data_IF_124818547109
#
_entry.id   IF_124818547109
#
_cell.length_a   1.000
_cell.length_b   1.000
_cell.length_c   1.000
_cell.angle_alpha   90.00
_cell.angle_beta   90.00
_cell.angle_gamma   90.00
#
_symmetry.space_group_name_H-M   'P 1'
#
loop_
_entity.id
_entity.type
_entity.pdbx_description
1 polymer ?
#
# COMPACT_ATOMS: atom_id res chain seq x y z
N UNK A 1 1.42 9.78 5.65
CA UNK A 1 1.89 7.86 5.73
C UNK A 1 1.83 8.03 7.66
N UNK A 2 2.88 6.09 7.89
CA UNK A 2 2.75 5.87 8.48
C UNK A 2 4.00 6.51 9.82
N UNK A 3 4.52 7.07 8.96
CA UNK A 3 5.85 8.42 9.67
C UNK A 3 4.65 8.74 11.42
N UNK A 4 3.93 9.18 11.16
CA UNK A 4 3.19 9.78 12.33
C UNK A 4 2.95 8.58 13.67
N UNK A 5 3.58 7.84 13.42
CA UNK A 5 4.14 6.87 14.48
C UNK A 5 5.57 7.40 15.46
N UNK A 6 5.92 8.17 14.75
CA UNK A 6 7.50 9.46 15.45
C UNK A 6 6.65 9.77 16.49
N UNK A 7 5.41 10.74 16.31
CA UNK A 7 4.95 11.75 17.37
C UNK A 7 4.19 10.66 18.63
N UNK A 8 4.37 9.43 18.44
CA UNK A 8 3.53 8.56 19.45
C UNK A 8 4.78 8.26 20.20
N UNK A 9 5.47 8.16 19.81
CA UNK A 9 7.17 7.82 21.07
C UNK A 9 8.00 9.21 20.92
N UNK A 10 9.11 9.70 22.13
CA UNK A 10 9.61 10.90 21.99
C UNK A 10 10.52 10.62 21.71
N UNK A 11 11.02 9.30 20.92
CA UNK A 11 12.41 8.87 19.86
C UNK A 11 12.83 9.67 19.05
N UNK A 12 12.08 10.54 17.67
CA UNK A 12 13.31 10.88 16.77
C UNK A 12 12.70 12.62 17.32
N UNK A 13 13.97 13.47 16.99
CA UNK A 13 14.06 14.53 17.48
C UNK A 13 13.79 15.66 15.99
N UNK A 14 14.01 14.68 14.90
CA UNK A 14 14.20 15.52 13.78
C UNK A 14 13.69 14.33 12.73
N UNK A 15 12.31 14.19 12.17
CA UNK A 15 12.08 13.50 11.41
C UNK A 15 12.67 13.53 9.40
N UNK A 16 13.57 14.60 9.39
CA UNK A 16 14.02 14.75 8.46
C UNK A 16 15.33 13.75 7.88
N UNK A 17 15.69 13.03 9.11
CA UNK A 17 17.19 12.14 8.87
C UNK A 17 16.35 11.29 8.73
N UNK A 18 16.98 9.80 8.47
CA UNK A 18 16.92 8.54 8.11
C UNK A 18 16.12 8.07 9.42
N UNK A 19 16.63 8.43 10.81
CA UNK A 19 15.93 8.00 12.01
C UNK A 19 14.44 7.72 11.53
N UNK A 20 13.58 8.78 11.14
CA UNK A 20 12.26 8.29 11.11
C UNK A 20 11.74 7.19 10.61
N UNK A 21 12.62 6.58 9.90
CA UNK A 21 12.00 5.30 9.12
C UNK A 21 12.60 3.91 10.68
N UNK A 22 14.15 3.79 10.70
CA UNK A 22 14.77 3.20 11.89
C UNK A 22 13.99 3.04 13.04
N UNK A 23 13.44 4.00 13.62
CA UNK A 23 13.05 4.56 15.27
C UNK A 23 11.22 3.61 15.10
N UNK A 24 10.71 3.73 13.69
CA UNK A 24 9.75 3.14 13.55
C UNK A 24 9.70 1.44 13.50
N UNK A 25 10.74 0.80 12.42
CA UNK A 25 11.15 -0.19 13.11
C UNK A 25 11.44 -0.93 14.19
N UNK A 26 12.25 0.06 14.90
CA UNK A 26 12.66 -0.12 16.48
C UNK A 26 11.45 -0.16 17.89
N UNK A 27 10.63 0.92 17.52
CA UNK A 27 9.63 1.45 18.56
C UNK A 27 8.16 0.85 17.96
N UNK A 28 7.83 0.65 16.91
CA UNK A 28 6.12 0.62 16.46
C UNK A 28 5.98 -0.54 17.63
N UNK A 29 6.63 -1.84 17.86
CA UNK A 29 5.87 -2.61 18.07
C UNK A 29 5.64 -2.31 19.71
N UNK A 30 5.77 -1.48 20.28
CA UNK A 30 5.73 -1.02 21.80
C UNK A 30 4.65 0.24 21.68
N UNK A 31 4.06 0.99 20.46
CA UNK A 31 2.89 1.30 20.41
C UNK A 31 1.58 1.00 20.78
N UNK A 32 0.68 0.89 21.75
CA UNK A 32 -0.52 0.44 22.26
C UNK A 32 -1.46 1.26 21.44
N UNK A 33 -2.31 0.74 20.31
CA UNK A 33 -3.31 1.36 19.65
C UNK A 33 -4.49 1.83 20.41
N UNK A 34 -4.40 1.02 21.65
CA UNK A 34 -5.86 1.57 22.87
C UNK A 34 -5.35 2.06 24.00
N UNK A 35 -3.90 2.75 23.89
CA UNK A 35 -3.46 3.83 24.85
C UNK A 35 -4.19 4.80 24.57
N UNK A 36 -4.16 6.01 25.69
CA UNK A 36 -4.93 7.46 25.77
C UNK A 36 -3.96 8.26 25.11
N UNK A 37 -2.90 8.13 24.80
CA UNK A 37 -1.87 8.91 23.68
C UNK A 37 -2.24 8.55 22.48
N UNK A 38 -2.44 7.50 21.74
CA UNK A 38 -2.68 7.00 20.42
C UNK A 38 -4.01 7.53 20.70
N UNK A 39 -5.29 7.18 21.02
CA UNK A 39 -6.74 7.35 20.91
C UNK A 39 -6.63 9.04 21.09
N UNK A 40 -6.22 9.89 21.67
CA UNK A 40 -6.41 11.00 21.49
C UNK A 40 -5.76 11.45 20.18
N UNK A 41 -4.54 11.16 19.94
CA UNK A 41 -4.29 11.80 18.44
C UNK A 41 -5.41 11.65 17.34
N UNK A 42 -5.80 10.25 17.03
CA UNK A 42 -6.25 9.32 16.32
C UNK A 42 -7.78 10.90 16.32
N UNK A 43 -8.15 10.82 17.40
CA UNK A 43 -9.51 12.34 17.76
C UNK A 43 -8.74 13.61 17.23
N UNK A 44 -8.00 13.70 17.45
CA UNK A 44 -7.23 15.04 16.75
C UNK A 44 -6.96 14.98 14.80
N UNK A 45 -6.77 13.79 14.46
CA UNK A 45 -6.47 13.49 13.19
C UNK A 45 -8.40 13.48 12.32
N UNK A 46 -9.37 12.84 13.16
CA UNK A 46 -10.54 13.22 13.03
C UNK A 46 -11.05 14.84 12.95
N UNK A 47 -10.43 15.21 13.90
CA UNK A 47 -11.60 16.65 14.37
C UNK A 47 -10.62 17.36 13.42
N UNK A 48 -9.77 17.27 12.23
CA UNK A 48 -8.92 18.12 11.59
C UNK A 48 -9.15 17.95 10.19
N UNK A 49 -10.38 16.63 9.88
CA UNK A 49 -10.56 15.91 8.72
C UNK A 49 -8.79 15.37 8.36
N UNK A 50 -8.15 14.54 8.75
CA UNK A 50 -7.27 14.39 8.24
C UNK A 50 -7.72 13.22 6.87
N UNK A 51 -7.17 13.18 6.16
CA UNK A 51 -6.65 11.86 5.82
C UNK A 51 -5.54 11.64 5.51
N UNK A 52 -5.53 10.18 5.87
CA UNK A 52 -4.51 9.58 5.91
C UNK A 52 -3.81 8.68 4.62
N UNK A 53 -2.34 8.74 4.37
CA UNK A 53 -2.74 7.51 3.14
C UNK A 53 -0.86 6.84 3.86
N UNK A 54 -1.43 5.61 4.52
CA UNK A 54 -0.51 4.67 5.05
C UNK A 54 1.05 4.50 4.87
N UNK A 55 0.65 3.71 3.01
CA UNK A 55 1.57 3.35 2.52
C UNK A 55 2.82 2.50 2.94
N UNK A 56 1.59 1.35 3.63
CA UNK A 56 2.55 0.10 4.45
C UNK A 56 3.44 -0.48 3.29
N UNK A 57 3.30 -0.66 2.18
CA UNK A 57 3.98 -1.17 0.97
C UNK A 57 5.33 -0.92 0.91
N UNK A 58 5.75 0.87 1.20
CA UNK A 58 7.25 1.14 1.28
C UNK A 58 7.77 0.58 2.61
N UNK A 59 6.68 0.71 3.82
CA UNK A 59 7.53 0.11 5.14
C UNK A 59 7.45 -1.13 4.94
N UNK A 60 6.74 -2.39 4.20
CA UNK A 60 6.93 -3.58 4.18
C UNK A 60 8.27 -3.86 3.32
N UNK A 61 8.46 -2.81 2.07
CA UNK A 61 10.20 -3.31 1.80
C UNK A 61 11.20 -3.20 3.15
N UNK A 62 11.09 -1.45 3.32
CA UNK A 62 11.92 -1.12 4.28
C UNK A 62 12.33 -1.85 5.45
N UNK A 63 11.38 -2.61 6.12
CA UNK A 63 11.09 -3.51 7.02
C UNK A 63 12.01 -4.83 6.64
N UNK A 64 11.45 -5.56 5.92
CA UNK A 64 11.20 -6.92 5.44
C UNK A 64 12.20 -7.51 4.23
N UNK A 65 12.74 -6.59 3.13
CA UNK A 65 13.63 -6.71 2.53
C UNK A 65 14.86 -7.04 2.82
N UNK A 66 15.87 -7.86 2.07
CA UNK A 66 17.03 -7.94 2.74
C UNK A 66 17.77 -8.13 0.84
N UNK A 67 19.53 -7.80 1.53
CA UNK A 67 19.70 -7.71 0.29
C UNK A 67 20.15 -9.36 -0.44
N UNK A 68 20.35 -9.18 -1.74
CA UNK A 68 20.39 -10.62 -2.67
C UNK A 68 19.11 -11.20 -2.69
N UNK A 69 17.67 -10.81 -1.80
CA UNK A 69 16.55 -11.56 -2.08
C UNK A 69 15.51 -10.80 -2.23
N UNK A 70 14.53 -11.40 -2.84
CA UNK A 70 13.36 -10.63 -3.65
C UNK A 70 12.52 -10.71 -2.62
N UNK A 71 11.72 -9.35 -1.76
CA UNK A 71 10.96 -9.23 -1.13
C UNK A 71 9.38 -9.34 -0.85
N UNK A 72 9.12 -9.92 -0.03
CA UNK A 72 7.41 -10.68 -0.29
C UNK A 72 6.86 -9.71 -1.10
N UNK A 73 6.74 -8.38 -0.49
CA UNK A 73 5.82 -7.53 -1.32
C UNK A 73 5.77 -7.32 -3.33
N UNK A 74 7.22 -7.90 -3.98
CA UNK A 74 7.79 -7.56 -4.81
C UNK A 74 7.73 -8.99 -5.93
N UNK A 75 7.73 -9.88 -4.71
CA UNK A 75 7.96 -11.50 -5.41
C UNK A 75 6.74 -11.40 -6.80
N UNK A 76 5.40 -11.13 -6.50
CA UNK A 76 4.49 -11.70 -7.30
C UNK A 76 4.93 -11.21 -8.90
N UNK A 77 5.66 -9.85 -9.01
CA UNK A 77 6.44 -9.15 -10.04
C UNK A 77 7.57 -8.82 -10.46
N UNK A 78 8.66 -9.66 -9.65
CA UNK A 78 10.13 -9.27 -9.80
C UNK A 78 10.69 -10.21 -11.15
N UNK A 79 9.72 -11.50 -11.23
CA UNK A 79 10.11 -12.30 -12.55
C UNK A 79 9.87 -11.60 -13.51
N UNK A 80 9.31 -11.04 -13.92
CA UNK A 80 8.40 -9.99 -15.28
C UNK A 80 9.17 -8.82 -15.48
N UNK A 81 9.82 -8.02 -14.23
CA UNK A 81 10.63 -6.64 -14.19
C UNK A 81 11.48 -6.87 -15.66
N UNK A 82 12.10 -5.35 -16.13
CA UNK A 82 13.41 -5.65 -16.51
C UNK A 82 14.44 -5.86 -16.07
N UNK A 83 15.93 -6.29 -16.23
CA UNK A 83 17.09 -6.82 -15.44
C UNK A 83 17.78 -5.70 -14.68
N UNK A 84 17.66 -4.79 -14.65
CA UNK A 84 17.76 -3.33 -14.23
C UNK A 84 16.93 -3.16 -12.62
N UNK A 85 15.34 -3.18 -13.27
CA UNK A 85 14.37 -3.02 -11.96
C UNK A 85 15.34 -4.46 -11.11
N UNK A 86 15.08 -5.48 -11.92
CA UNK A 86 14.98 -6.80 -11.15
C UNK A 86 16.24 -6.81 -9.92
N UNK A 87 17.32 -5.90 -10.91
CA UNK A 87 18.18 -5.68 -9.64
C UNK A 87 18.20 -5.11 -8.37
N UNK A 88 17.92 -3.83 -9.30
CA UNK A 88 17.20 -2.76 -7.67
C UNK A 88 16.19 -3.73 -6.83
N UNK A 89 15.57 -4.42 -6.81
CA UNK A 89 14.29 -4.86 -5.90
C UNK A 89 15.39 -5.94 -5.40
N UNK A 90 16.63 -6.45 -5.55
CA UNK A 90 17.32 -7.15 -4.55
C UNK A 90 18.52 -6.04 -3.91
N UNK A 91 18.40 -5.29 -3.46
CA UNK A 91 19.17 -4.11 -2.75
C UNK A 91 18.33 -4.82 -1.21
N UNK A 92 17.91 -4.57 -1.36
CA UNK A 92 17.18 -5.37 0.30
C UNK A 92 16.55 -3.21 0.89
N UNK A 93 16.13 -3.44 1.85
CA UNK A 93 15.27 -2.48 2.96
C UNK A 93 16.47 -1.84 3.58
N UNK A 94 15.76 -1.38 4.76
CA UNK A 94 16.95 -0.83 5.69
C UNK A 94 17.78 -2.14 6.30
N UNK A 95 19.38 -1.00 6.22
CA UNK A 95 20.26 -2.28 7.49
C UNK A 95 19.52 -2.60 8.48
N UNK A 96 19.54 -4.03 8.68
CA UNK A 96 19.19 -4.28 10.10
C UNK A 96 20.25 -4.50 11.53
N UNK A 97 20.13 -4.20 12.10
CA UNK A 97 21.15 -4.44 13.38
C UNK A 97 21.49 -5.68 13.70
N UNK A 98 22.10 -6.26 14.17
CA UNK A 98 22.23 -7.67 15.04
C UNK A 98 21.05 -7.85 15.72
N UNK A 99 20.28 -9.04 15.88
CA UNK A 99 19.34 -9.77 16.87
C UNK A 99 18.18 -8.26 16.82
N UNK A 100 18.04 -7.74 15.86
CA UNK A 100 17.02 -6.95 15.44
C UNK A 100 15.94 -7.83 14.30
N UNK A 101 16.67 -8.47 13.93
CA UNK A 101 15.07 -8.50 12.80
C UNK A 101 13.27 -9.10 12.88
N UNK A 102 13.94 -9.59 14.29
CA UNK A 102 12.20 -10.04 14.96
C UNK A 102 11.40 -8.78 15.06
N UNK A 103 11.87 -7.26 15.43
CA UNK A 103 11.45 -6.27 15.84
C UNK A 103 11.15 -5.42 14.16
N UNK A 104 12.25 -5.70 13.55
CA UNK A 104 11.68 -4.88 12.12
C UNK A 104 10.68 -5.50 11.84
N UNK A 105 10.70 -7.01 11.55
CA UNK A 105 9.14 -7.64 11.08
C UNK A 105 8.01 -7.15 11.72
N UNK A 106 8.04 -7.52 13.11
CA UNK A 106 7.32 -7.16 14.41
C UNK A 106 6.72 -5.39 13.61
N UNK A 107 7.38 -4.77 13.60
CA UNK A 107 6.90 -3.46 13.58
C UNK A 107 6.01 -2.89 11.97
N UNK A 108 5.82 -3.95 10.77
CA UNK A 108 4.54 -3.87 9.78
C UNK A 108 3.50 -4.44 10.62
N UNK A 109 3.56 -5.59 11.06
CA UNK A 109 2.50 -6.16 11.65
C UNK A 109 1.81 -4.67 12.87
N UNK A 110 2.61 -4.23 13.79
CA UNK A 110 2.09 -3.20 14.41
C UNK A 110 1.47 -1.79 13.21
N UNK A 111 2.10 -1.54 12.34
CA UNK A 111 1.83 -0.84 11.45
C UNK A 111 0.19 -1.34 10.86
N UNK A 112 0.15 -2.18 10.88
CA UNK A 112 -1.43 -2.94 10.07
C UNK A 112 -1.96 -2.98 11.56
N UNK A 113 -1.99 -3.13 12.72
CA UNK A 113 -2.68 -3.19 13.76
C UNK A 113 -3.46 -1.47 14.02
N UNK A 114 -2.34 -0.72 13.77
CA UNK A 114 -2.93 0.64 13.54
C UNK A 114 -3.34 1.35 13.06
N UNK A 115 -3.36 0.65 11.43
CA UNK A 115 -4.10 1.08 10.32
C UNK A 115 -6.04 0.18 10.99
N UNK A 116 -5.93 -0.53 11.68
CA UNK A 116 -7.56 -0.73 11.95
C UNK A 116 -7.73 -0.34 13.22
N UNK A 117 -7.06 0.54 14.21
CA UNK A 117 -7.36 1.57 15.03
C UNK A 117 -7.23 2.81 14.40
N UNK A 118 -6.86 3.48 13.30
CA UNK A 118 -7.38 4.50 12.30
C UNK A 118 -8.67 4.33 11.79
N UNK A 119 -8.96 3.36 10.88
CA UNK A 119 -10.11 2.30 10.73
C UNK A 119 -11.15 2.80 11.79
N UNK A 120 -11.28 1.80 12.41
CA UNK A 120 -11.96 2.27 13.81
C UNK A 120 -12.43 3.54 14.58
N UNK A 121 -11.69 4.33 14.65
CA UNK A 121 -11.63 5.63 14.89
C UNK A 121 -12.31 6.82 13.86
N UNK A 122 -12.47 6.07 13.14
CA UNK A 122 -13.35 6.93 11.50
C UNK A 122 -12.52 8.17 10.79
N UNK A 123 -10.66 7.58 11.26
CA UNK A 123 -10.18 8.79 10.28
C UNK A 123 -10.50 7.81 8.70
N UNK A 124 -10.23 8.94 7.61
CA UNK A 124 -10.70 8.64 6.52
C UNK A 124 -8.76 8.28 6.40
N UNK A 125 -8.64 7.08 5.51
CA UNK A 125 -7.59 6.99 4.55
C UNK A 125 -7.84 6.04 3.45
N UNK A 126 -6.54 6.76 2.07
CA UNK A 126 -6.41 5.98 1.11
C UNK A 126 -5.62 5.05 0.54
N UNK A 127 -5.40 5.07 -0.33
CA UNK A 127 -4.48 4.14 -0.86
C UNK A 127 -3.13 4.47 -1.66
N UNK A 128 -2.21 4.90 -1.23
CA UNK A 128 -1.06 5.40 -1.92
C UNK A 128 0.38 4.22 -1.44
N UNK A 129 1.40 3.92 -2.68
CA UNK A 129 2.36 3.12 -2.04
C UNK A 129 3.88 4.07 -1.85
N UNK A 130 3.90 4.88 -3.00
CA UNK A 130 5.55 5.83 -2.86
C UNK A 130 6.45 4.75 -2.75
N UNK A 131 5.86 3.77 -3.45
CA UNK A 131 7.14 2.80 -4.52
C UNK A 131 6.97 2.55 -5.59
N UNK A 132 7.14 1.72 -6.62
CA UNK A 132 7.42 0.80 -7.91
C UNK A 132 6.02 0.87 -8.37
N UNK A 133 5.89 2.94 -9.39
CA UNK A 133 4.56 2.83 -9.79
C UNK A 133 4.19 1.53 -10.44
N UNK A 134 2.62 1.63 -10.65
CA UNK A 134 1.83 0.62 -11.42
C UNK A 134 1.66 -0.88 -11.00
N UNK A 135 2.31 -1.15 -10.24
CA UNK A 135 2.82 -2.38 -9.24
C UNK A 135 2.69 -2.42 -8.50
N UNK A 136 2.78 -1.85 -7.11
CA UNK A 136 3.01 -1.86 -5.73
C UNK A 136 1.26 -1.40 -4.81
N UNK A 137 0.50 -1.33 -5.73
CA UNK A 137 -0.77 -0.49 -5.55
C UNK A 137 -1.48 -2.12 -5.22
N UNK A 138 -1.11 -2.88 -6.05
CA UNK A 138 -2.21 -4.48 -5.50
C UNK A 138 -1.34 -4.88 -4.35
N UNK A 139 -0.24 -4.32 -4.13
CA UNK A 139 0.39 -5.11 -2.44
C UNK A 139 0.01 -4.30 -1.81
N UNK A 140 0.17 -3.00 -1.94
CA UNK A 140 -0.94 -1.65 -0.68
C UNK A 140 -2.35 -2.59 -0.11
N UNK A 141 -3.34 -2.90 -1.06
CA UNK A 141 -4.66 -3.27 -0.72
C UNK A 141 -4.76 -5.02 -0.15
N UNK A 142 -3.48 -5.25 -0.41
CA UNK A 142 -3.50 -6.84 -0.13
C UNK A 142 -2.88 -6.75 1.61
N UNK A 143 -1.53 -5.70 2.14
CA UNK A 143 -1.83 -5.29 3.22
C UNK A 143 -2.98 -4.76 4.26
N UNK A 144 -3.69 -4.05 3.41
CA UNK A 144 -5.03 -3.49 3.75
C UNK A 144 -5.63 -4.58 4.53
N UNK A 145 -5.97 -5.87 3.64
CA UNK A 145 -6.78 -7.56 4.02
C UNK A 145 -5.94 -8.34 4.93
N UNK A 146 -4.72 -8.23 5.09
CA UNK A 146 -3.96 -8.81 5.89
C UNK A 146 -4.66 -8.40 7.26
N UNK A 147 -3.99 -6.54 7.37
CA UNK A 147 -4.41 -5.96 8.58
C UNK A 147 -5.94 -6.41 9.12
N UNK A 148 -7.12 -7.04 7.84
CA UNK A 148 -8.40 -6.90 8.78
C UNK A 148 -9.57 -6.00 7.58
N UNK A 149 -8.95 -5.29 6.83
CA UNK A 149 -10.00 -4.54 6.06
C UNK A 149 -10.90 -5.26 5.11
N UNK A 150 -12.15 -5.72 4.66
CA UNK A 150 -12.79 -6.11 3.89
C UNK A 150 -12.50 -6.12 2.66
N UNK A 151 -12.17 -6.52 1.96
CA UNK A 151 -11.58 -6.35 0.37
C UNK A 151 -12.83 -5.72 -0.11
N UNK A 152 -14.03 -5.68 -0.21
CA UNK A 152 -14.87 -5.01 -1.08
C UNK A 152 -14.80 -3.46 -0.67
N UNK A 153 -14.62 -3.05 0.89
CA UNK A 153 -13.99 -1.73 1.80
C UNK A 153 -12.85 -0.94 1.19
N UNK A 154 -11.80 -2.11 0.86
CA UNK A 154 -10.63 -1.88 0.29
C UNK A 154 -10.62 -1.36 -1.47
N UNK A 155 -11.19 -2.04 -1.97
CA UNK A 155 -11.52 -1.72 -3.27
C UNK A 155 -12.01 -0.04 -3.23
N UNK A 156 -13.27 0.35 -2.36
CA UNK A 156 -13.97 1.22 -2.45
C UNK A 156 -12.82 2.54 -1.83
N UNK A 157 -12.62 2.57 -0.60
CA UNK A 157 -11.06 2.93 -0.67
C UNK A 157 -9.84 3.69 -1.84
N UNK A 158 -9.08 2.65 -2.13
CA UNK A 158 -8.63 2.57 -3.37
C UNK A 158 -9.14 3.47 -4.84
N UNK A 159 -10.90 3.61 -4.70
CA UNK A 159 -11.75 4.17 -5.88
C UNK A 159 -12.51 4.96 -5.53
N UNK A 160 -13.58 5.05 -5.13
CA UNK A 160 -14.69 6.02 -4.90
C UNK A 160 -14.39 6.80 -3.57
N UNK A 161 -13.45 6.60 -2.66
CA UNK A 161 -12.76 7.43 -1.53
C UNK A 161 -11.86 8.00 -2.04
N UNK A 162 -10.93 7.47 -2.11
CA UNK A 162 -9.82 8.60 -3.59
C UNK A 162 -10.25 9.51 -4.14
N UNK A 163 -11.50 9.28 -5.22
CA UNK A 163 -12.19 9.94 -6.08
C UNK A 163 -12.35 11.47 -5.08
N UNK A 164 -13.47 11.02 -4.24
CA UNK A 164 -13.83 11.89 -2.88
C UNK A 164 -12.96 12.71 -2.32
N UNK A 165 -11.77 12.51 -2.09
CA UNK A 165 -10.37 12.89 -1.56
C UNK A 165 -10.45 14.17 -2.61
N UNK A 166 -10.15 13.88 -3.49
CA UNK A 166 -9.78 14.71 -5.17
C UNK A 166 -10.44 15.40 -4.62
N UNK A 167 -11.87 15.47 -4.60
CA UNK A 167 -13.23 16.35 -5.01
C UNK A 167 -13.70 15.87 -6.73
N UNK A 168 -13.41 14.09 -7.20
CA UNK A 168 -13.62 14.20 -8.67
C UNK A 168 -14.66 12.71 -8.36
N UNK A 169 -15.10 12.74 -7.55
CA UNK A 169 -16.20 12.02 -7.19
C UNK A 169 -17.62 12.05 -8.21
N UNK A 170 -17.84 12.75 -8.38
CA UNK A 170 -18.78 13.04 -9.43
C UNK A 170 -18.29 12.75 -10.79
N UNK A 171 -17.18 12.56 -10.84
CA UNK A 171 -16.84 12.40 -12.79
C UNK A 171 -16.16 10.61 -12.18
N UNK A 172 -15.22 10.57 -11.48
CA UNK A 172 -14.89 9.11 -11.03
C UNK A 172 -14.96 8.68 -9.60
N UNK A 173 -14.34 7.06 -9.87
CA UNK A 173 -14.50 5.90 -8.60
C UNK A 173 -15.39 5.40 -8.52
N UNK A 174 -16.57 5.71 -9.19
CA UNK A 174 -17.78 4.68 -9.09
C UNK A 174 -17.69 4.59 -11.23
N UNK A 175 -18.42 3.02 -11.07
CA UNK A 175 -19.37 2.46 -12.41
C UNK A 175 -20.80 3.21 -12.30
N UNK A 176 -20.70 4.82 -13.11
CA UNK A 176 -22.33 4.92 -13.18
C UNK A 176 -22.63 5.90 -14.44
N UNK A 177 -23.77 6.06 -15.21
CA UNK A 177 -23.59 7.21 -15.86
C UNK A 177 -23.99 8.28 -16.02
N UNK A 178 -22.63 9.28 -16.87
CA UNK A 178 -22.24 10.58 -17.14
C UNK A 178 -21.14 10.33 -16.16
N UNK A 179 -20.58 9.50 -15.39
CA UNK A 179 -18.60 9.71 -15.06
C UNK A 179 -18.25 9.25 -16.28
N UNK A 180 -16.45 9.66 -16.16
CA UNK A 180 -15.68 9.46 -17.15
C UNK A 180 -15.42 7.90 -17.28
N UNK A 181 -15.29 6.93 -18.41
CA UNK A 181 -15.14 6.12 -18.76
C UNK A 181 -13.70 4.95 -18.47
N UNK A 182 -13.12 5.20 -17.18
CA UNK A 182 -12.15 5.19 -16.52
C UNK A 182 -11.98 3.75 -15.49
N UNK A 183 -11.75 2.38 -16.28
CA UNK A 183 -12.16 1.38 -15.45
C UNK A 183 -11.51 0.07 -15.82
N UNK A 184 -11.61 -0.92 -15.26
CA UNK A 184 -10.56 -2.07 -15.23
C UNK A 184 -11.35 -3.77 -15.56
N UNK A 185 -10.78 -4.20 -16.25
CA UNK A 185 -11.39 -5.56 -16.22
C UNK A 185 -10.41 -6.91 -15.99
N UNK A 186 -10.90 -7.24 -14.92
CA UNK A 186 -10.38 -8.20 -14.43
C UNK A 186 -10.46 -9.34 -14.58
N UNK A 187 -9.45 -10.93 -14.20
CA UNK A 187 -10.00 -12.20 -14.40
C UNK A 187 -9.79 -13.20 -13.21
N UNK A 188 -11.26 -12.31 -12.27
CA UNK A 188 -11.23 -13.06 -11.25
C UNK A 188 -12.31 -12.07 -10.49
N UNK A 189 -12.44 -12.70 -9.04
CA UNK A 189 -13.03 -11.67 -8.33
C UNK A 189 -12.60 -10.62 -7.37
N UNK A 190 -12.06 -9.64 -7.17
CA UNK A 190 -11.18 -8.96 -6.17
C UNK A 190 -11.91 -8.34 -5.66
N UNK A 191 -13.49 -8.87 -4.67
CA UNK A 191 -14.18 -8.30 -4.07
C UNK A 191 -13.93 -9.49 -2.73
N UNK A 192 -13.62 -10.46 -3.34
CA UNK A 192 -13.07 -11.54 -2.85
C UNK A 192 -11.75 -11.78 -2.36
N UNK A 193 -10.99 -11.95 -3.66
CA UNK A 193 -9.70 -11.98 -3.30
C UNK A 193 -8.66 -10.97 -4.08
N UNK A 194 -8.59 -10.06 -3.34
CA UNK A 194 -8.66 -8.26 -3.56
C UNK A 194 -6.79 -8.34 -4.33
N UNK A 195 -5.81 -9.41 -4.18
CA UNK A 195 -5.39 -9.62 -5.16
C UNK A 195 -5.23 -10.04 -7.03
N UNK A 196 -6.54 -10.49 -7.37
CA UNK A 196 -6.76 -10.38 -8.27
C UNK A 196 -6.97 -9.30 -9.70
N UNK A 197 -7.11 -7.78 -8.65
CA UNK A 197 -6.88 -6.73 -9.09
C UNK A 197 -5.72 -6.84 -10.30
N UNK A 198 -4.18 -7.78 -10.18
CA UNK A 198 -3.38 -8.28 -10.79
C UNK A 198 -3.42 -8.79 -12.39
N UNK A 199 -5.03 -9.45 -12.30
CA UNK A 199 -5.34 -10.04 -13.11
C UNK A 199 -5.71 -9.14 -14.73
N UNK A 200 -5.29 -8.38 -14.96
CA UNK A 200 -6.06 -7.47 -16.31
C UNK A 200 -6.34 -8.20 -17.56
N UNK A 201 -7.44 -7.95 -17.66
CA UNK A 201 -7.76 -8.21 -19.01
C UNK A 201 -8.04 -7.15 -19.95
N UNK A 202 -8.34 -5.66 -19.06
CA UNK A 202 -9.06 -4.73 -20.17
C UNK A 202 -8.27 -3.64 -19.65
N UNK A 203 -7.47 -2.29 -19.91
CA UNK A 203 -7.73 -0.83 -19.31
C UNK A 203 -8.49 -0.35 -19.90
N UNK A 204 -9.53 0.84 -19.44
CA UNK A 204 -10.34 1.43 -20.26
C UNK A 204 -10.10 2.95 -19.62
N UNK A 205 -9.25 4.02 -20.62
CA UNK A 205 -9.31 5.13 -19.89
C UNK A 205 -10.11 6.17 -21.14
N UNK A 206 -10.92 7.11 -20.20
CA UNK A 206 -11.52 7.84 -21.09
C UNK A 206 -12.29 7.08 -22.23
N UNK A 207 -13.03 6.41 -21.98
CA UNK A 207 -13.44 5.23 -23.42
C UNK A 207 -12.17 4.82 -24.08
N UNK A 208 -11.04 4.60 -24.16
CA UNK A 208 -10.14 4.33 -24.81
C UNK A 208 -9.92 2.89 -24.22
N UNK A 209 -9.20 1.87 -25.31
CA UNK A 209 -9.24 0.54 -24.74
C UNK A 209 -8.15 0.59 -25.19
N UNK A 210 -6.90 -0.41 -23.72
CA UNK A 210 -5.88 -0.48 -23.88
C UNK A 210 -5.79 -2.12 -23.42
N UNK A 211 -5.22 -2.66 -24.24
CA UNK A 211 -4.13 -4.37 -23.91
C UNK A 211 -3.17 -3.69 -22.81
N UNK A 212 -3.23 -4.89 -21.69
CA UNK A 212 -2.33 -4.62 -20.55
C UNK A 212 -0.95 -5.50 -20.81
N UNK A 213 -1.02 -6.61 -21.67
CA UNK A 213 -0.15 -6.49 -22.39
C UNK A 213 0.76 -6.80 -23.54
N UNK A 214 0.08 -5.50 -24.10
CA UNK A 214 1.03 -4.70 -25.26
C UNK A 214 1.39 -3.35 -24.35
N UNK A 215 1.34 -2.96 -23.01
CA UNK A 215 1.33 -2.01 -22.28
C UNK A 215 3.05 -2.48 -21.63
N UNK A 216 2.76 -3.96 -21.24
CA UNK A 216 3.80 -4.53 -20.36
C UNK A 216 4.78 -4.55 -21.36
N UNK A 217 4.89 -5.18 -22.35
CA UNK A 217 5.24 -5.46 -23.71
C UNK A 217 6.12 -3.92 -24.17
N UNK A 218 5.50 -3.22 -24.29
CA UNK A 218 5.92 -1.49 -24.39
C UNK A 218 6.90 -1.10 -23.60
N UNK A 219 6.71 -1.54 -22.13
CA UNK A 219 7.58 -1.40 -20.97
C UNK A 219 9.16 -2.41 -20.98
N UNK A 220 8.94 -3.22 -21.47
CA UNK A 220 10.29 -4.04 -21.09
C UNK A 220 9.86 -5.28 -20.02
N UNK A 221 8.51 -4.70 -19.79
CA UNK A 221 7.94 -5.68 -18.70
C UNK A 221 7.16 -7.16 -19.44
N UNK A 222 7.52 -8.77 -18.67
CA UNK A 222 7.17 -9.47 -19.36
C UNK A 222 5.26 -10.04 -19.30
N UNK A 223 4.45 -10.11 -19.89
CA UNK A 223 3.10 -10.02 -19.36
C UNK A 223 3.11 -11.27 -18.56
N UNK A 224 1.94 -10.88 -17.48
CA UNK A 224 1.22 -12.44 -17.00
C UNK A 224 0.94 -12.96 -17.69
N UNK A 225 1.44 -14.30 -16.97
CA UNK A 225 1.69 -15.73 -17.89
C UNK A 225 -0.39 -15.77 -17.67
N UNK A 226 -0.81 -16.21 -19.25
CA UNK A 226 -2.00 -16.29 -19.37
C UNK A 226 -2.04 -17.71 -17.99
N UNK A 227 -3.10 -17.74 -16.86
CA UNK A 227 -3.63 -18.52 -16.27
C UNK A 227 -4.34 -19.42 -16.73
N UNK A 228 -3.88 -21.08 -17.67
CA UNK A 228 -3.93 -21.13 -18.06
C UNK A 228 -5.67 -21.93 -18.17
N UNK A 229 -6.32 -21.49 -19.62
CA UNK A 229 -7.60 -21.37 -20.11
C UNK A 229 -8.53 -23.09 -19.73
#
# INVERSE_FOLDING_TARGET
NMVFLNFLYDKVQDTRTPARFTAVAEHAASVDPQSARVQAFLRLLKQRHVTLDPTLVVFESLFTDRAGVVGPGTAAVADRMPPLVRRSLLEGGLPVPDGKDASYRQALTQMQRMLMAVRSAGVPFVAGTDALPGFMLARELELYVEAGVPAPEVLRIATLDAARLAGLEGELGSIAPGKLADMILVDGDPSRNVGDVRRLQLVIKDGALFDPDALCRALGIQPLAASGR
#
